data_IF_688783103371
#
_entry.id   IF_688783103371
#
_cell.length_a   1.000
_cell.length_b   1.000
_cell.length_c   1.000
_cell.angle_alpha   90.00
_cell.angle_beta   90.00
_cell.angle_gamma   90.00
#
_symmetry.space_group_name_H-M   'P 1'
#
loop_
_entity.id
_entity.type
_entity.pdbx_description
1 polymer ?
#
# COMPACT_ATOMS: atom_id res chain seq x y z
N UNK A 1 -8.34 18.58 10.49
CA UNK A 1 -8.14 17.07 10.18
C UNK A 1 -9.30 16.31 10.08
N UNK A 2 -9.50 15.81 9.11
CA UNK A 2 -10.63 14.33 8.57
C UNK A 2 -10.22 13.24 9.29
N UNK A 3 -10.76 11.85 10.08
CA UNK A 3 -10.90 11.10 10.30
C UNK A 3 -10.28 10.36 9.69
N UNK A 4 -9.06 9.41 10.46
CA UNK A 4 -8.75 8.86 9.06
C UNK A 4 -9.56 7.23 9.16
N UNK A 5 -9.69 6.93 8.08
CA UNK A 5 -10.29 5.59 7.71
C UNK A 5 -9.33 4.69 7.33
N UNK A 6 -8.30 4.35 7.10
CA UNK A 6 -7.12 3.88 7.19
C UNK A 6 -5.71 4.52 7.28
N UNK A 7 -4.85 3.61 8.42
CA UNK A 7 -4.24 4.15 9.28
C UNK A 7 -3.01 4.38 8.14
N UNK A 8 -1.93 5.10 8.29
CA UNK A 8 -0.47 5.12 7.25
C UNK A 8 0.04 3.92 7.52
N UNK A 9 0.17 3.17 6.47
CA UNK A 9 1.30 1.91 6.02
C UNK A 9 1.75 1.57 5.02
N UNK A 10 2.57 0.40 4.64
CA UNK A 10 3.37 0.18 3.21
C UNK A 10 2.29 -1.26 2.89
N UNK A 11 2.44 -1.53 1.97
CA UNK A 11 2.07 -2.72 1.51
C UNK A 11 3.15 -4.12 1.34
N UNK A 12 3.34 -5.09 2.01
CA UNK A 12 4.33 -6.19 2.05
C UNK A 12 4.57 -6.91 0.63
N UNK A 13 3.73 -6.80 -0.09
CA UNK A 13 3.75 -7.48 -1.54
C UNK A 13 4.46 -7.02 -2.59
N UNK A 14 4.16 -7.87 -3.70
CA UNK A 14 5.02 -6.83 -4.70
C UNK A 14 4.81 -5.55 -5.48
N UNK A 15 3.53 -5.63 -5.58
CA UNK A 15 2.73 -4.90 -6.42
C UNK A 15 0.77 -4.35 -6.00
N UNK A 16 0.50 -3.88 -6.00
CA UNK A 16 -0.49 -3.42 -5.29
C UNK A 16 -2.09 -2.64 -6.59
N UNK A 17 -2.72 -3.37 -6.91
CA UNK A 17 -3.46 -2.56 -7.83
C UNK A 17 -5.15 -2.19 -7.54
N UNK A 18 -5.55 -0.78 -7.64
CA UNK A 18 -6.48 -0.34 -6.81
C UNK A 18 -7.45 0.14 -8.22
N UNK A 19 -8.43 -0.18 -8.65
CA UNK A 19 -9.11 0.74 -9.70
C UNK A 19 -10.12 1.79 -8.31
N UNK A 20 -9.93 2.85 -8.84
CA UNK A 20 -10.87 4.41 -8.10
C UNK A 20 -12.21 4.10 -8.42
N UNK A 21 -12.77 4.92 -6.95
CA UNK A 21 -14.21 4.57 -6.82
C UNK A 21 -14.40 5.98 -7.43
N UNK A 22 -14.18 6.93 -7.72
CA UNK A 22 -14.90 8.69 -7.49
C UNK A 22 -14.60 8.94 -6.19
N UNK A 23 -13.91 8.57 -5.43
CA UNK A 23 -14.32 9.04 -3.87
C UNK A 23 -13.03 9.33 -3.13
N UNK A 24 -12.66 10.27 -2.65
CA UNK A 24 -11.16 11.30 -2.08
C UNK A 24 -10.93 10.66 -1.05
N UNK A 25 -9.44 10.40 -0.61
CA UNK A 25 -9.22 10.21 0.67
C UNK A 25 -7.96 9.64 0.64
N UNK A 26 -7.63 8.28 -0.42
CA UNK A 26 -6.13 7.78 -0.22
C UNK A 26 -4.81 8.87 -0.64
N UNK A 27 -4.20 8.95 0.43
CA UNK A 27 -2.96 9.82 0.53
C UNK A 27 -1.68 9.49 0.25
N UNK A 28 -0.42 9.35 -0.19
CA UNK A 28 0.64 9.24 -0.10
C UNK A 28 1.75 10.10 0.29
N UNK A 29 2.63 9.27 1.27
CA UNK A 29 3.73 10.14 1.63
C UNK A 29 4.99 10.60 0.90
N UNK A 30 5.44 11.45 0.54
CA UNK A 30 6.36 12.44 0.05
C UNK A 30 7.94 11.52 0.77
N UNK A 31 8.38 12.07 0.12
CA UNK A 31 10.43 12.19 0.82
C UNK A 31 10.20 13.05 1.96
N UNK A 32 9.66 14.17 1.40
CA UNK A 32 9.86 15.68 2.08
C UNK A 32 9.03 15.44 3.51
N UNK A 33 8.03 14.12 3.98
CA UNK A 33 7.10 13.69 4.70
C UNK A 33 6.01 14.56 4.57
N UNK A 34 5.24 15.07 3.18
CA UNK A 34 4.17 15.59 3.26
C UNK A 34 3.21 14.85 2.44
N UNK A 35 1.89 14.68 2.63
CA UNK A 35 1.00 14.06 2.03
C UNK A 35 0.51 14.70 0.99
N UNK A 36 0.18 13.52 -0.01
CA UNK A 36 -0.11 14.45 -1.77
C UNK A 36 -1.48 13.10 -2.02
N UNK A 37 -2.37 13.84 -1.80
CA UNK A 37 -3.90 13.58 -2.28
C UNK A 37 -3.53 12.71 -3.74
N UNK A 38 -3.90 11.47 -3.86
CA UNK A 38 -4.11 10.90 -5.28
C UNK A 38 -5.23 11.03 -5.93
N UNK A 39 -5.35 11.51 -6.92
CA UNK A 39 -6.32 11.43 -8.29
C UNK A 39 -7.37 10.38 -8.14
N UNK A 40 -8.40 10.37 -7.63
CA UNK A 40 -9.46 8.93 -7.51
C UNK A 40 -10.38 9.13 -8.72
N UNK A 41 -10.51 10.00 -9.41
CA UNK A 41 -11.50 9.81 -10.62
C UNK A 41 -11.79 8.38 -11.20
N UNK A 42 -12.99 8.03 -11.09
CA UNK A 42 -14.14 7.05 -12.32
C UNK A 42 -12.89 6.73 -13.07
N UNK A 43 -12.75 5.59 -13.31
CA UNK A 43 -11.34 4.83 -14.60
C UNK A 43 -9.85 4.88 -14.27
N UNK A 44 -9.96 5.69 -13.16
CA UNK A 44 -8.22 5.72 -12.92
C UNK A 44 -7.67 4.17 -12.41
N UNK A 45 -6.75 3.64 -12.22
CA UNK A 45 -6.11 2.71 -11.98
C UNK A 45 -4.99 3.24 -10.97
N UNK A 46 -4.91 2.93 -9.66
CA UNK A 46 -3.87 3.19 -8.72
C UNK A 46 -3.03 1.75 -8.89
N UNK A 47 -1.61 1.95 -8.53
CA UNK A 47 -0.67 0.98 -8.78
C UNK A 47 0.45 1.64 -7.78
N UNK A 48 0.37 0.52 -7.03
CA UNK A 48 1.72 1.00 -5.73
C UNK A 48 2.58 -0.43 -5.70
N UNK A 49 3.89 0.01 -5.28
CA UNK A 49 5.52 -0.62 -4.82
C UNK A 49 5.05 -1.40 -3.86
N UNK A 50 4.88 -2.52 -3.03
CA UNK A 50 5.34 -3.24 -1.80
C UNK A 50 6.73 -3.31 -1.92
N UNK A 51 7.16 -3.88 -0.46
CA UNK A 51 7.93 -4.13 0.32
C UNK A 51 9.17 -5.36 -0.41
N UNK A 52 8.02 -6.48 -0.81
CA UNK A 52 9.15 -7.58 -1.49
C UNK A 52 9.97 -6.77 -2.65
N UNK A 53 9.17 -5.82 -3.65
CA UNK A 53 9.07 -5.30 -4.95
C UNK A 53 10.89 -4.20 -4.80
N UNK A 54 10.78 -3.50 -3.49
CA UNK A 54 11.68 -2.71 -2.74
C UNK A 54 12.83 -3.60 -2.48
N UNK A 55 12.84 -4.65 -1.99
CA UNK A 55 13.42 -5.56 -1.35
C UNK A 55 14.13 -6.19 -3.23
N UNK A 56 13.55 -6.58 -3.79
CA UNK A 56 13.71 -6.76 -5.22
C UNK A 56 14.60 -6.33 -6.37
N UNK A 57 14.68 -4.73 -5.99
CA UNK A 57 15.29 -3.98 -6.29
C UNK A 57 16.22 -3.16 -6.18
N UNK A 58 16.79 -3.67 -4.66
CA UNK A 58 17.65 -3.28 -4.48
C UNK A 58 17.33 -1.74 -3.82
N UNK A 59 16.22 -1.31 -3.16
CA UNK A 59 15.55 -0.38 -3.06
C UNK A 59 15.60 1.26 -3.88
N UNK A 60 15.44 0.23 -5.68
CA UNK A 60 15.16 1.28 -6.68
C UNK A 60 14.22 1.82 -6.58
N UNK A 61 12.84 0.86 -6.32
CA UNK A 61 11.60 1.24 -6.16
C UNK A 61 11.09 1.18 -5.19
N UNK A 62 10.59 2.21 -4.10
CA UNK A 62 10.39 2.32 -3.40
C UNK A 62 8.83 2.16 -2.47
N UNK A 63 8.60 1.12 -2.00
CA UNK A 63 7.40 0.93 -0.63
C UNK A 63 7.01 2.45 -0.26
N UNK A 64 6.19 3.03 -0.58
CA UNK A 64 6.07 4.05 -0.23
C UNK A 64 4.44 4.37 0.65
N UNK A 65 4.73 4.75 2.04
CA UNK A 65 3.77 5.15 2.85
C UNK A 65 2.61 5.48 2.52
N UNK A 66 1.39 5.18 2.70
CA UNK A 66 0.42 6.00 2.17
C UNK A 66 -0.99 5.41 2.97
N UNK A 67 -2.10 6.39 3.04
CA UNK A 67 -3.53 5.91 3.94
C UNK A 67 -4.82 6.39 3.16
N UNK A 68 -5.48 6.05 4.26
CA UNK A 68 -7.04 6.42 3.77
C UNK A 68 -7.72 7.67 4.43
N UNK A 69 -7.96 9.02 4.21
CA UNK A 69 -8.42 9.68 5.34
C UNK A 69 -10.30 9.87 4.45
N UNK A 70 -11.03 10.25 5.35
CA UNK A 70 -12.33 10.93 5.37
C UNK A 70 -12.52 12.27 5.11
N UNK A 71 -12.34 12.87 3.94
CA UNK A 71 -12.31 14.82 3.80
C UNK A 71 -13.51 15.10 4.46
N UNK A 72 -13.31 16.27 4.83
CA UNK A 72 -14.04 17.24 5.17
C UNK A 72 -15.55 17.04 4.39
N UNK A 73 -16.69 17.09 4.98
CA UNK A 73 -17.92 16.70 4.31
C UNK A 73 -18.11 15.31 3.60
N UNK A 74 -17.40 14.18 3.77
CA UNK A 74 -17.56 13.30 3.23
C UNK A 74 -18.62 12.67 3.97
N UNK A 75 -19.65 11.74 3.17
CA UNK A 75 -21.22 11.67 3.43
C UNK A 75 -20.35 10.26 4.35
N UNK A 76 -20.94 10.54 5.68
CA UNK A 76 -20.90 9.20 6.80
C UNK A 76 -22.17 8.10 6.60
N UNK A 77 -23.35 8.42 5.69
CA UNK A 77 -24.10 7.27 5.77
C UNK A 77 -23.79 6.26 4.15
N UNK A 78 -22.74 6.91 2.98
CA UNK A 78 -22.44 5.91 2.07
C UNK A 78 -21.78 5.11 2.64
N UNK A 79 -21.93 3.77 1.55
CA UNK A 79 -20.97 2.74 1.74
C UNK A 79 -19.97 2.99 0.63
N UNK A 80 -18.84 2.97 1.12
CA UNK A 80 -17.92 2.71 -0.04
C UNK A 80 -17.31 0.90 -0.14
N UNK A 81 -17.59 1.03 -1.54
CA UNK A 81 -16.68 -0.26 -1.96
C UNK A 81 -15.27 -0.27 -2.63
N UNK A 82 -14.17 -0.67 -2.24
CA UNK A 82 -12.86 -0.72 -2.85
C UNK A 82 -12.46 -2.29 -3.22
N UNK A 83 -11.58 -2.27 -4.13
CA UNK A 83 -11.32 -4.03 -5.05
C UNK A 83 -9.40 -3.55 -5.19
N UNK A 84 -8.64 -3.35 -3.82
CA UNK A 84 -7.46 -3.94 -3.76
C UNK A 84 -7.04 -5.57 -4.52
N UNK A 85 -6.17 -5.29 -5.42
CA UNK A 85 -5.24 -6.30 -6.00
C UNK A 85 -4.14 -6.41 -5.44
N UNK A 86 -3.58 -7.62 -3.88
CA UNK A 86 -2.46 -7.48 -3.78
C UNK A 86 -1.73 -8.66 -4.49
N UNK A 87 -0.45 -8.49 -5.57
CA UNK A 87 -0.29 -9.35 -6.34
C UNK A 87 1.48 -10.07 -4.95
N UNK A 88 0.76 -11.38 -5.03
CA UNK A 88 2.06 -11.90 -3.98
C UNK A 88 2.78 -12.04 -5.06
N UNK A 89 3.90 -12.34 -4.89
CA UNK A 89 4.91 -13.42 -5.51
C UNK A 89 4.57 -14.60 -5.02
N UNK A 90 5.50 -15.96 -5.73
CA UNK A 90 5.35 -16.67 -5.62
C UNK A 90 5.87 -17.36 -3.94
N UNK A 91 6.33 -18.30 -2.70
CA UNK A 91 6.92 -17.60 -2.00
C UNK A 91 8.65 -18.43 -2.32
N UNK A 92 8.90 -19.55 -2.98
CA UNK A 92 9.97 -19.90 -3.38
C UNK A 92 10.76 -18.96 -4.56
N UNK A 93 10.29 -17.38 -4.92
CA UNK A 93 10.65 -16.67 -5.31
C UNK A 93 11.80 -15.99 -4.75
N UNK A 94 12.92 -15.89 -4.98
CA UNK A 94 14.33 -15.17 -4.60
C UNK A 94 14.18 -13.75 -4.96
N UNK A 95 13.83 -13.03 -3.91
CA UNK A 95 13.96 -11.22 -4.09
C UNK A 95 15.34 -10.99 -4.02
N UNK A 96 16.37 -11.44 -2.96
CA UNK A 96 17.79 -10.88 -2.60
C UNK A 96 18.26 -11.71 -2.79
N UNK A 97 19.78 -11.81 -2.20
CA UNK A 97 20.61 -12.55 -1.79
C UNK A 97 20.45 -12.82 -0.15
N UNK A 98 19.61 -11.85 0.31
CA UNK A 98 19.11 -12.20 1.66
C UNK A 98 17.52 -12.95 1.83
N UNK A 99 17.27 -12.74 0.88
CA UNK A 99 15.39 -13.61 1.55
C UNK A 99 15.14 -14.33 0.09
N UNK A 100 14.16 -15.08 0.14
CA UNK A 100 12.50 -15.38 -1.09
C UNK A 100 12.23 -14.31 -0.55
N UNK A 101 10.78 -14.44 -1.13
CA UNK A 101 9.65 -14.15 -0.55
C UNK A 101 8.81 -14.97 0.85
N UNK A 102 9.07 -16.16 0.97
CA UNK A 102 8.40 -16.95 2.27
C UNK A 102 9.56 -16.14 3.52
N UNK A 103 11.03 -16.34 2.84
CA UNK A 103 11.42 -16.19 4.38
C UNK A 103 11.65 -14.31 5.01
N UNK A 104 11.12 -13.85 3.89
CA UNK A 104 11.06 -12.17 4.06
C UNK A 104 9.70 -12.37 4.59
N UNK A 105 8.43 -12.45 4.56
CA UNK A 105 7.38 -12.88 5.26
C UNK A 105 7.61 -13.39 6.83
N UNK A 106 8.12 -14.40 6.44
CA UNK A 106 8.97 -15.26 7.77
C UNK A 106 9.39 -14.22 8.59
N UNK A 107 10.25 -13.64 8.79
CA UNK A 107 11.12 -12.56 9.28
C UNK A 107 10.19 -11.35 9.48
N UNK A 108 8.76 -10.86 9.22
CA UNK A 108 8.30 -9.63 9.15
C UNK A 108 7.10 -9.90 10.26
N UNK A 109 6.70 -11.58 10.43
CA UNK A 109 6.19 -12.19 11.47
C UNK A 109 6.60 -12.50 12.68
N UNK A 110 8.19 -12.51 12.41
CA UNK A 110 9.12 -12.85 13.92
C UNK A 110 9.17 -11.08 13.89
N UNK A 111 9.43 -10.01 13.56
CA UNK A 111 9.60 -9.00 14.04
C UNK A 111 8.23 -8.15 14.30
N UNK A 112 6.63 -8.93 13.87
CA UNK A 112 5.54 -8.37 14.87
C UNK A 112 5.41 -9.16 15.97
N UNK A 113 6.34 -10.05 16.60
CA UNK A 113 5.88 -11.24 17.53
C UNK A 113 4.66 -11.84 17.42
N UNK A 114 4.23 -12.08 15.87
CA UNK A 114 3.22 -13.04 16.19
C UNK A 114 4.16 -14.80 15.99
N UNK A 115 5.39 -14.92 15.51
CA UNK A 115 6.09 -15.87 16.24
C UNK A 115 7.54 -16.02 16.50
#
# INVERSE_FOLDING_TARGET
LGAIRAAAHEDINLLTVLPAANEPGLQVKTKSGEWLDVPSDFGNLIINIGDMLQEASGGYFPSTTHRVVNPEGADKTRSRISLPLFLHPKPEVVLSERYTADSYLMERLRELGVI
#
